data_IF_229178859156
#
_entry.id   IF_229178859156
#
_cell.length_a   1.000
_cell.length_b   1.000
_cell.length_c   1.000
_cell.angle_alpha   90.00
_cell.angle_beta   90.00
_cell.angle_gamma   90.00
#
_symmetry.space_group_name_H-M   'P 1'
#
loop_
_entity.id
_entity.type
_entity.pdbx_description
1 polymer ?
#
# COMPACT_ATOMS: atom_id res chain seq x y z
N UNK A 1 -5.53 7.28 -15.85
CA UNK A 1 -5.18 7.13 -15.00
C UNK A 1 -3.79 7.71 -15.34
N UNK A 2 -3.23 8.99 -15.61
CA UNK A 2 -2.11 9.88 -15.85
C UNK A 2 -1.02 9.44 -14.29
N UNK A 3 -1.72 10.00 -13.11
CA UNK A 3 -0.74 9.70 -11.96
C UNK A 3 -0.45 8.74 -11.61
N UNK A 4 -0.92 7.61 -11.40
CA UNK A 4 -0.05 6.28 -10.49
C UNK A 4 0.80 5.95 -11.86
N UNK A 5 0.18 6.10 -13.33
CA UNK A 5 1.50 5.67 -14.02
C UNK A 5 2.72 5.97 -14.04
N UNK A 6 2.94 7.56 -13.76
CA UNK A 6 3.74 8.16 -13.21
C UNK A 6 5.02 8.12 -12.11
N UNK A 7 4.10 7.81 -10.74
CA UNK A 7 4.46 7.57 -9.37
C UNK A 7 4.86 5.86 -9.76
N UNK A 8 4.62 5.44 -10.27
CA UNK A 8 5.19 3.75 -10.75
C UNK A 8 6.32 3.81 -11.41
N UNK A 9 6.25 4.58 -12.46
CA UNK A 9 7.44 4.41 -13.19
C UNK A 9 8.47 5.09 -12.59
N UNK A 10 8.51 6.19 -11.69
CA UNK A 10 9.57 6.49 -10.90
C UNK A 10 9.72 5.50 -10.01
N UNK A 11 9.05 5.26 -9.27
CA UNK A 11 9.24 3.85 -8.09
C UNK A 11 9.98 2.81 -8.70
N UNK A 12 9.37 2.09 -10.33
CA UNK A 12 10.53 0.95 -10.99
C UNK A 12 11.38 1.49 -10.97
N UNK A 13 11.80 3.05 -11.21
CA UNK A 13 13.24 3.27 -11.92
C UNK A 13 14.40 3.62 -10.99
N UNK A 14 13.82 3.87 -9.49
CA UNK A 14 14.93 4.18 -8.64
C UNK A 14 14.70 3.05 -7.79
N UNK A 15 14.04 1.75 -8.06
CA UNK A 15 14.12 0.57 -6.73
C UNK A 15 14.85 -0.73 -7.80
N UNK A 16 15.37 -1.75 -7.08
CA UNK A 16 15.74 -2.74 -8.25
C UNK A 16 14.80 -3.99 -8.56
N UNK A 17 15.10 -4.34 -9.55
CA UNK A 17 14.39 -5.74 -10.36
C UNK A 17 13.28 -6.22 -9.75
N UNK A 18 12.36 -7.08 -9.72
CA UNK A 18 11.21 -7.84 -9.43
C UNK A 18 10.83 -7.29 -8.31
N UNK A 19 10.10 -5.86 -8.49
CA UNK A 19 9.19 -4.99 -8.05
C UNK A 19 7.90 -5.36 -8.02
N UNK A 20 6.87 -5.63 -6.63
CA UNK A 20 5.26 -5.89 -6.53
C UNK A 20 4.54 -4.80 -6.00
N UNK A 21 3.97 -4.53 -7.14
CA UNK A 21 3.43 -3.42 -6.87
C UNK A 21 1.88 -3.37 -6.10
N UNK A 22 1.55 -2.85 -5.18
CA UNK A 22 -0.05 -3.12 -4.42
C UNK A 22 -1.17 -2.10 -4.54
N UNK A 23 -2.44 -2.39 -5.44
CA UNK A 23 -2.89 -0.85 -5.96
C UNK A 23 -4.16 -1.39 -5.54
N UNK A 24 -5.13 -0.90 -5.49
CA UNK A 24 -6.68 -1.11 -5.03
C UNK A 24 -7.41 -1.64 -6.69
N UNK A 25 -6.68 -1.28 -7.64
CA UNK A 25 -7.50 -1.50 -9.26
C UNK A 25 -6.25 -1.97 -9.95
N UNK A 26 -5.28 -2.88 -9.00
CA UNK A 26 -4.32 -3.46 -9.30
C UNK A 26 -4.38 -4.09 -10.98
N UNK A 27 -5.24 -5.07 -10.97
CA UNK A 27 -6.05 -5.83 -11.85
C UNK A 27 -6.06 -5.27 -13.30
N UNK A 28 -6.56 -3.66 -13.24
CA UNK A 28 -7.05 -2.93 -14.19
C UNK A 28 -5.97 -2.19 -14.71
N UNK A 29 -4.85 -1.57 -13.96
CA UNK A 29 -4.12 -0.66 -13.96
C UNK A 29 -2.34 -1.63 -14.56
N UNK A 30 -2.85 -2.71 -14.06
CA UNK A 30 -1.56 -3.54 -14.94
C UNK A 30 -1.67 -3.51 -16.60
N UNK A 31 -2.92 -3.90 -16.87
CA UNK A 31 -3.18 -3.86 -18.38
C UNK A 31 -2.93 -2.24 -18.96
N UNK A 32 -3.02 -1.05 -18.22
CA UNK A 32 -3.44 -0.02 -18.72
C UNK A 32 -1.48 0.10 -18.86
N UNK A 33 -0.63 0.02 -17.93
CA UNK A 33 1.16 0.19 -17.30
C UNK A 33 1.93 -0.49 -18.88
N UNK A 34 0.98 -2.22 -18.51
CA UNK A 34 1.24 -2.78 -19.91
C UNK A 34 1.52 -2.19 -21.08
N UNK A 35 0.40 -1.46 -21.47
CA UNK A 35 0.23 -1.70 -22.59
C UNK A 35 0.75 0.28 -23.00
N UNK A 36 1.02 0.95 -22.09
CA UNK A 36 1.53 2.19 -22.14
C UNK A 36 3.20 2.63 -22.21
N UNK A 37 3.36 3.39 -23.71
CA UNK A 37 4.93 3.67 -23.87
C UNK A 37 5.72 4.08 -22.76
N UNK A 38 5.21 5.28 -21.75
CA UNK A 38 6.35 5.52 -20.77
C UNK A 38 6.52 4.38 -19.84
N UNK A 39 5.70 3.29 -19.84
CA UNK A 39 5.48 2.31 -18.84
C UNK A 39 6.02 0.98 -19.13
N UNK A 40 5.72 0.47 -20.36
CA UNK A 40 5.37 -1.31 -20.84
C UNK A 40 6.72 -1.56 -20.82
N UNK A 41 7.76 -0.95 -21.43
CA UNK A 41 9.65 -1.68 -21.53
C UNK A 41 9.89 -1.56 -20.04
N UNK A 42 9.37 -0.07 -19.17
CA UNK A 42 10.18 -0.30 -17.58
C UNK A 42 9.83 -1.80 -17.09
N UNK A 43 8.37 -1.55 -17.06
CA UNK A 43 7.71 -3.05 -16.83
C UNK A 43 8.54 -4.56 -16.79
N UNK A 44 8.81 -4.54 -17.98
CA UNK A 44 9.74 -5.78 -19.08
C UNK A 44 10.43 -5.47 -18.37
N UNK A 45 11.56 -5.10 -18.37
CA UNK A 45 13.13 -5.18 -18.08
C UNK A 45 12.74 -5.63 -16.38
N UNK A 46 12.01 -4.98 -15.89
CA UNK A 46 12.63 -4.77 -14.58
C UNK A 46 11.84 -5.98 -13.83
N UNK A 47 10.91 -7.03 -14.56
CA UNK A 47 10.27 -7.54 -13.97
C UNK A 47 9.07 -7.19 -12.77
N UNK A 48 8.13 -6.20 -13.04
CA UNK A 48 7.13 -5.73 -12.40
C UNK A 48 5.88 -6.37 -12.52
N UNK A 49 5.38 -6.63 -11.52
CA UNK A 49 3.89 -6.92 -11.39
C UNK A 49 3.29 -6.31 -10.23
N UNK A 50 1.84 -6.35 -10.70
CA UNK A 50 0.82 -5.84 -9.60
C UNK A 50 0.39 -6.88 -9.64
N UNK A 51 -0.35 -6.30 -7.96
CA UNK A 51 -1.37 -6.76 -7.28
C UNK A 51 -2.45 -5.71 -6.69
N UNK A 52 -3.38 -6.47 -5.67
CA UNK A 52 -4.70 -5.60 -5.28
C UNK A 52 -4.75 -6.33 -3.88
N UNK A 53 -5.04 -4.78 -2.89
CA UNK A 53 -4.53 -5.41 -1.72
C UNK A 53 -5.42 -6.15 -0.75
N UNK A 54 -5.58 -6.76 -0.21
CA UNK A 54 -6.05 -7.84 0.49
C UNK A 54 -8.22 -7.91 0.31
N UNK A 55 -8.26 -6.52 1.41
CA UNK A 55 -9.58 -6.27 1.67
C UNK A 55 -10.05 -5.42 0.04
N UNK A 56 -9.60 -5.23 -0.66
CA UNK A 56 -9.85 -5.16 -1.87
C UNK A 56 -10.16 -5.94 -2.97
N UNK A 57 -9.23 -6.73 -2.80
CA UNK A 57 -9.36 -8.04 -3.35
C UNK A 57 -10.76 -8.65 -3.57
N UNK A 58 -11.32 -9.06 -2.35
CA UNK A 58 -12.33 -9.39 -1.81
C UNK A 58 -13.54 -9.32 -2.70
N UNK A 59 -12.97 -7.80 -2.72
CA UNK A 59 -14.71 -7.28 -3.20
C UNK A 59 -14.47 -7.44 -4.98
N UNK A 60 -13.13 -7.77 -5.24
CA UNK A 60 -13.77 -8.18 -6.97
C UNK A 60 -14.16 -9.76 -7.05
N UNK A 61 -14.70 -9.65 -9.07
CA UNK A 61 -14.76 -11.29 -8.87
C UNK A 61 -13.81 -12.14 -8.99
N UNK A 62 -14.20 -13.48 -8.98
CA UNK A 62 -13.45 -14.59 -8.44
C UNK A 62 -11.97 -15.04 -9.78
N UNK A 63 -12.11 -14.40 -10.95
CA UNK A 63 -10.75 -14.71 -11.62
C UNK A 63 -9.64 -13.20 -10.92
N UNK A 64 -10.16 -12.46 -10.08
CA UNK A 64 -9.65 -11.30 -10.05
C UNK A 64 -8.64 -11.80 -8.55
N UNK A 65 -9.53 -12.12 -7.36
CA UNK A 65 -8.79 -13.26 -6.65
C UNK A 65 -7.78 -13.88 -6.51
N UNK A 66 -8.38 -14.94 -7.57
CA UNK A 66 -7.09 -15.50 -7.99
C UNK A 66 -6.09 -15.63 -8.48
N UNK A 67 -5.58 -14.25 -9.23
CA UNK A 67 -4.70 -13.86 -9.96
C UNK A 67 -4.21 -12.64 -9.87
N UNK A 68 -4.69 -12.19 -8.69
CA UNK A 68 -4.05 -10.76 -8.02
C UNK A 68 -4.28 -10.39 -6.83
N UNK A 69 -4.50 -11.53 -5.69
CA UNK A 69 -4.72 -11.03 -4.53
C UNK A 69 -3.20 -11.37 -3.86
N UNK A 70 -2.76 -11.02 -2.72
CA UNK A 70 -1.31 -10.80 -2.18
C UNK A 70 -1.50 -12.46 -1.87
N UNK A 71 -2.27 -13.22 -1.34
CA UNK A 71 -2.46 -14.39 -0.94
C UNK A 71 -1.87 -15.76 -1.34
N UNK A 72 -1.80 -15.03 -2.96
CA UNK A 72 -1.55 -16.07 -4.29
C UNK A 72 -0.23 -15.72 -4.86
N UNK A 73 0.32 -14.75 -4.28
CA UNK A 73 1.68 -14.19 -4.72
C UNK A 73 2.95 -13.95 -4.13
N UNK A 74 3.91 -14.75 -5.08
CA UNK A 74 5.60 -15.06 -4.18
C UNK A 74 5.83 -13.37 -4.17
N UNK A 75 6.54 -12.77 -3.03
CA UNK A 75 6.78 -11.42 -3.18
C UNK A 75 6.28 -10.69 -1.68
N UNK A 76 4.74 -10.94 -2.21
CA UNK A 76 3.96 -10.51 -1.32
C UNK A 76 4.50 -10.45 0.58
N UNK A 77 4.72 -11.47 0.94
CA UNK A 77 5.33 -11.73 2.00
C UNK A 77 3.98 -11.70 3.09
N UNK A 78 3.82 -11.61 4.28
CA UNK A 78 2.36 -11.41 5.16
C UNK A 78 1.84 -10.27 4.81
N UNK A 79 2.48 -9.09 4.48
CA UNK A 79 1.65 -7.46 4.00
C UNK A 79 0.09 -7.75 3.37
N UNK A 80 -0.86 -7.38 3.87
CA UNK A 80 -1.77 -7.03 2.82
C UNK A 80 -2.24 -5.79 1.92
N UNK A 81 -1.02 -5.10 1.92
CA UNK A 81 -1.64 -3.82 1.41
C UNK A 81 -2.46 -2.72 1.46
N UNK A 82 -2.51 -2.81 2.86
CA UNK A 82 -3.43 -1.77 3.51
C UNK A 82 -3.36 -0.99 4.34
N UNK A 83 -2.25 -0.87 4.39
CA UNK A 83 -0.93 0.20 5.00
C UNK A 83 -1.57 1.20 4.86
N UNK A 84 -1.28 2.06 3.98
CA UNK A 84 -1.37 3.41 3.39
C UNK A 84 -3.57 3.49 4.01
N UNK A 85 -4.00 3.03 3.39
CA UNK A 85 -5.87 3.56 3.80
C UNK A 85 -5.72 2.90 5.59
N UNK A 86 -5.12 2.16 6.42
CA UNK A 86 -5.30 2.35 7.50
C UNK A 86 -4.83 3.44 8.01
N UNK A 87 -3.62 3.58 7.91
CA UNK A 87 -2.19 5.16 7.97
C UNK A 87 -3.34 5.97 7.59
N UNK A 88 -4.19 6.23 6.81
CA UNK A 88 -4.98 7.97 5.80
C UNK A 88 -6.47 7.66 6.85
N UNK A 89 -6.48 6.91 7.58
CA UNK A 89 -7.82 6.72 8.11
C UNK A 89 -7.52 7.46 9.17
N UNK A 90 -6.74 6.67 10.25
CA UNK A 90 -5.87 6.94 11.19
C UNK A 90 -5.60 8.56 11.29
N UNK A 91 -4.67 9.19 10.63
CA UNK A 91 -5.02 10.81 10.68
C UNK A 91 -5.90 11.15 10.52
N UNK A 92 -7.03 10.84 10.28
CA UNK A 92 -8.53 11.34 10.25
C UNK A 92 -8.65 12.41 11.72
N UNK A 93 -8.12 11.40 12.76
CA UNK A 93 -8.13 12.11 14.33
C UNK A 93 -7.91 13.47 14.25
N UNK A 94 -6.79 13.87 13.22
CA UNK A 94 -6.23 15.41 13.47
C UNK A 94 -7.07 16.23 12.93
N UNK A 95 -7.77 15.72 11.94
CA UNK A 95 -8.37 16.62 10.98
C UNK A 95 -9.31 17.84 11.05
N UNK A 96 -9.91 17.61 12.28
CA UNK A 96 -10.70 18.76 12.64
C UNK A 96 -9.78 19.87 12.99
N UNK A 97 -8.42 19.34 14.08
CA UNK A 97 -7.99 20.53 14.63
C UNK A 97 -7.06 20.92 13.79
N UNK A 98 -6.63 19.92 12.87
CA UNK A 98 -5.86 21.09 11.31
C UNK A 98 -6.59 21.66 10.50
N UNK A 99 -8.21 21.56 10.18
CA UNK A 99 -8.91 22.33 9.89
C UNK A 99 -8.74 24.19 9.81
N UNK A 100 -8.97 24.33 11.03
CA UNK A 100 -9.13 25.40 11.48
C UNK A 100 -7.50 26.70 12.19
N UNK A 101 -6.42 25.42 11.87
CA UNK A 101 -5.41 25.58 12.39
C UNK A 101 -4.44 26.63 11.58
N UNK A 102 -3.48 27.49 11.97
CA UNK A 102 -2.59 28.07 11.22
C UNK A 102 -1.39 27.23 10.02
N UNK A 103 -0.99 27.62 9.27
CA UNK A 103 -0.06 26.56 8.70
C UNK A 103 1.04 25.87 9.81
N UNK A 104 1.69 26.78 10.59
CA UNK A 104 2.75 26.03 11.64
C UNK A 104 1.73 25.34 12.32
N UNK A 105 0.62 25.83 13.06
CA UNK A 105 -0.09 24.59 13.65
C UNK A 105 -0.93 23.17 12.95
N UNK A 106 -1.35 23.76 11.77
CA UNK A 106 -1.46 21.96 11.29
C UNK A 106 0.04 21.15 10.78
N UNK A 107 1.01 21.80 10.52
CA UNK A 107 2.28 21.02 10.52
C UNK A 107 2.52 20.22 11.45
N UNK A 108 2.67 21.45 13.10
CA UNK A 108 2.96 20.78 13.84
C UNK A 108 1.80 19.57 14.46
N UNK A 109 0.72 19.03 14.05
CA UNK A 109 -0.33 18.57 14.42
C UNK A 109 0.09 16.87 13.95
N UNK A 110 0.10 17.20 12.82
CA UNK A 110 0.69 15.90 11.80
C UNK A 110 1.56 15.20 12.29
N UNK A 111 2.63 16.32 11.97
CA UNK A 111 4.06 15.91 13.08
C UNK A 111 4.28 15.23 13.68
N UNK A 112 3.58 15.86 15.28
CA UNK A 112 3.04 14.90 16.47
C UNK A 112 2.08 13.97 16.55
N UNK A 113 1.13 13.88 15.60
CA UNK A 113 0.43 12.37 15.51
C UNK A 113 1.56 11.03 14.92
N UNK A 114 2.38 11.90 13.49
CA UNK A 114 3.08 10.84 12.92
C UNK A 114 3.85 10.30 14.08
N UNK A 115 4.41 10.86 14.98
CA UNK A 115 5.84 10.65 16.10
C UNK A 115 4.76 9.55 16.83
N UNK A 116 3.89 10.15 17.21
CA UNK A 116 2.73 9.54 18.77
C UNK A 116 2.68 7.81 17.88
N UNK A 117 1.69 7.50 16.60
CA UNK A 117 1.58 6.84 15.89
C UNK A 117 2.46 5.79 15.81
N UNK A 118 3.59 6.38 15.69
CA UNK A 118 4.79 5.52 15.37
C UNK A 118 5.34 4.65 16.51
N UNK A 119 5.38 5.36 17.74
CA UNK A 119 5.79 4.58 19.10
C UNK A 119 4.74 4.33 19.58
N UNK A 120 2.94 4.06 19.14
CA UNK A 120 2.38 3.27 19.53
C UNK A 120 2.41 1.95 18.77
N UNK A 121 2.80 1.88 17.58
CA UNK A 121 2.88 1.27 16.76
C UNK A 121 4.12 -0.17 16.98
N UNK A 122 5.37 0.54 17.74
CA UNK A 122 6.44 -0.21 18.18
C UNK A 122 6.27 -0.77 19.22
N UNK A 123 5.12 -0.01 20.37
CA UNK A 123 5.05 -0.46 21.40
C UNK A 123 4.18 -1.48 20.97
N UNK A 124 2.94 -1.56 20.26
CA UNK A 124 2.51 -2.85 20.23
C UNK A 124 3.15 -3.87 19.30
N UNK A 125 4.20 -3.81 18.64
CA UNK A 125 4.86 -5.10 18.17
C UNK A 125 5.16 -5.98 19.07
N UNK A 126 5.46 -5.46 20.63
CA UNK A 126 5.97 -6.79 21.88
C UNK A 126 4.68 -7.28 22.20
N UNK A 127 3.63 -6.64 22.30
CA UNK A 127 2.14 -7.34 22.65
C UNK A 127 1.70 -8.70 21.81
N UNK A 128 2.43 -8.92 20.65
CA UNK A 128 1.67 -10.13 19.57
C UNK A 128 2.44 -11.13 19.83
N UNK A 129 2.96 -11.00 21.54
CA UNK A 129 3.37 -12.32 21.73
C UNK A 129 2.56 -13.39 22.47
N UNK A 130 1.40 -13.36 22.53
CA UNK A 130 0.66 -13.87 23.48
C UNK A 130 -0.74 -14.02 22.96
N UNK A 131 -1.19 -14.08 21.70
CA UNK A 131 -2.28 -14.28 21.27
C UNK A 131 -2.15 -15.10 19.57
N UNK A 132 -0.66 -14.66 18.89
CA UNK A 132 -1.08 -15.22 17.88
C UNK A 132 -0.23 -16.94 17.51
N UNK A 133 0.09 -17.57 18.63
CA UNK A 133 0.55 -18.79 18.55
C UNK A 133 -0.41 -19.95 18.65
N UNK A 134 -1.81 -19.26 18.11
CA UNK A 134 -2.97 -20.54 18.08
C UNK A 134 -3.82 -20.58 16.89
N UNK A 135 -3.05 -21.16 16.11
CA UNK A 135 -3.49 -20.83 14.64
C UNK A 135 -2.63 -21.88 13.80
N UNK A 136 -1.73 -22.77 14.72
CA UNK A 136 -0.59 -23.76 13.62
C UNK A 136 -1.51 -25.16 13.61
N UNK A 137 -2.24 -25.98 12.52
CA UNK A 137 -2.90 -26.97 12.16
C UNK A 137 -4.23 -26.47 11.63
#
# INVERSE_FOLDING_TARGET
AKYPLAAFSKIIRLHSKNILIGYDIGCQHATTAQNHPMTSELIRENHTEYIVGAFHGYAHKRPCQLNWHPLWRTGAGMDDLEGCERWFSHSNGVARCTQHGTKYNRQLQIWQHIIVSDKDALANLGRLNIYTLCRVY
#
